data_IF_266714031764
#
_entry.id   IF_266714031764
#
_cell.length_a   1.000
_cell.length_b   1.000
_cell.length_c   1.000
_cell.angle_alpha   90.00
_cell.angle_beta   90.00
_cell.angle_gamma   90.00
#
_symmetry.space_group_name_H-M   'P 1'
#
loop_
_entity.id
_entity.type
_entity.pdbx_description
1 polymer ?
#
# COMPACT_ATOMS: atom_id res chain seq x y z
N UNK A 1 -31.31 5.60 -35.94
CA UNK A 1 -30.58 6.64 -36.46
C UNK A 1 -29.82 6.97 -35.60
N UNK A 2 -28.46 6.46 -35.66
CA UNK A 2 -27.14 6.92 -35.14
C UNK A 2 -25.92 6.69 -35.71
N UNK A 3 -25.80 7.53 -36.42
CA UNK A 3 -24.60 7.87 -37.68
C UNK A 3 -23.25 7.14 -37.37
N UNK A 4 -22.97 6.12 -37.39
CA UNK A 4 -21.26 5.92 -37.44
C UNK A 4 -20.56 6.75 -38.49
N UNK A 5 -20.05 7.56 -38.00
CA UNK A 5 -18.91 8.74 -39.03
C UNK A 5 -17.73 7.51 -38.88
N UNK A 6 -17.02 7.40 -39.61
CA UNK A 6 -15.67 6.91 -39.53
C UNK A 6 -15.14 7.92 -38.80
N UNK A 7 -13.91 7.57 -38.28
CA UNK A 7 -12.68 8.25 -38.25
C UNK A 7 -11.51 7.63 -38.38
N UNK A 8 -10.77 7.98 -39.63
CA UNK A 8 -10.20 7.41 -40.37
C UNK A 8 -8.77 7.00 -39.39
N UNK A 9 -7.74 5.83 -39.79
CA UNK A 9 -6.76 5.54 -39.31
C UNK A 9 -5.43 6.95 -39.36
N UNK A 10 -5.66 7.49 -37.68
CA UNK A 10 -4.63 8.48 -37.29
C UNK A 10 -2.75 7.01 -37.31
N UNK A 11 -2.60 6.70 -38.16
CA UNK A 11 -1.14 6.37 -38.16
C UNK A 11 -0.29 6.85 -37.11
N UNK A 12 0.01 6.83 -35.61
CA UNK A 12 0.76 7.06 -34.56
C UNK A 12 1.93 6.04 -35.30
N UNK A 13 2.60 5.90 -36.21
CA UNK A 13 4.05 5.28 -36.71
C UNK A 13 5.23 5.76 -36.38
N UNK A 14 5.87 5.34 -35.20
CA UNK A 14 7.40 6.02 -34.76
C UNK A 14 7.83 5.89 -36.20
N UNK A 15 8.70 7.42 -36.70
CA UNK A 15 9.19 7.00 -37.54
C UNK A 15 10.34 6.23 -37.58
N UNK A 16 10.79 5.15 -38.25
CA UNK A 16 11.86 4.47 -38.42
C UNK A 16 13.06 4.97 -39.56
N UNK A 17 13.55 5.08 -39.08
CA UNK A 17 15.05 5.70 -39.81
C UNK A 17 15.81 4.71 -40.02
N UNK A 18 16.52 4.45 -41.60
CA UNK A 18 17.91 3.76 -41.74
C UNK A 18 18.74 4.56 -41.89
N UNK A 19 19.63 3.81 -40.75
CA UNK A 19 21.25 4.85 -41.38
C UNK A 19 22.31 3.37 -41.12
N UNK A 20 23.16 4.05 -41.61
CA UNK A 20 24.25 3.07 -41.79
C UNK A 20 25.16 2.35 -40.46
N UNK A 21 25.43 1.32 -40.33
CA UNK A 21 25.83 0.94 -38.77
C UNK A 21 27.16 1.81 -38.21
N UNK A 22 28.13 2.61 -39.08
CA UNK A 22 29.16 3.44 -38.70
C UNK A 22 28.50 4.46 -38.13
N UNK A 23 27.32 5.17 -38.47
CA UNK A 23 26.89 6.12 -37.92
C UNK A 23 25.45 5.94 -36.97
N UNK A 24 25.94 4.78 -36.45
CA UNK A 24 24.75 4.43 -35.73
C UNK A 24 24.89 4.62 -34.07
N UNK A 25 26.07 5.14 -33.30
CA UNK A 25 26.08 5.26 -32.14
C UNK A 25 25.32 6.24 -31.50
N UNK A 26 24.82 6.16 -30.54
CA UNK A 26 24.28 6.83 -29.58
C UNK A 26 22.32 6.82 -29.97
N UNK A 27 22.15 5.79 -30.95
CA UNK A 27 21.08 5.55 -31.20
C UNK A 27 20.03 4.66 -31.19
N UNK A 28 18.88 4.43 -30.48
CA UNK A 28 17.94 3.37 -29.92
C UNK A 28 17.48 2.28 -30.96
N UNK A 29 18.12 0.72 -30.99
CA UNK A 29 17.42 0.27 -31.56
C UNK A 29 15.79 -0.28 -31.83
N UNK A 30 15.71 -0.13 -32.99
CA UNK A 30 14.19 -0.77 -33.04
C UNK A 30 13.46 -2.14 -33.04
N UNK A 31 14.15 -2.86 -33.34
CA UNK A 31 14.22 -4.56 -33.06
C UNK A 31 15.10 -5.35 -32.19
N UNK A 32 15.22 -6.23 -31.70
CA UNK A 32 16.10 -7.59 -31.56
C UNK A 32 16.59 -7.59 -33.00
N UNK A 33 17.86 -8.02 -32.48
CA UNK A 33 19.18 -8.31 -33.52
C UNK A 33 19.66 -10.11 -32.94
N UNK A 34 19.14 -10.92 -34.12
CA UNK A 34 19.69 -12.56 -33.68
C UNK A 34 21.05 -12.93 -34.53
N UNK A 35 21.90 -13.44 -33.60
CA UNK A 35 23.54 -14.03 -34.08
C UNK A 35 22.35 -15.17 -33.99
N UNK A 36 22.76 -15.84 -35.53
CA UNK A 36 22.92 -17.19 -35.84
C UNK A 36 24.23 -17.61 -36.37
N UNK A 37 24.73 -18.65 -35.66
CA UNK A 37 25.92 -19.17 -35.86
C UNK A 37 26.02 -20.51 -36.22
N UNK A 38 26.11 -21.21 -37.59
CA UNK A 38 25.19 -22.31 -37.65
C UNK A 38 26.47 -23.32 -37.24
N UNK A 39 25.64 -24.55 -36.34
CA UNK A 39 25.70 -25.50 -35.23
C UNK A 39 27.27 -24.99 -33.79
N UNK A 40 26.46 -23.60 -34.00
CA UNK A 40 27.40 -23.10 -32.26
C UNK A 40 26.42 -22.66 -31.58
N UNK A 41 25.97 -21.39 -32.38
CA UNK A 41 24.50 -20.54 -31.22
C UNK A 41 23.41 -19.96 -32.02
N UNK A 42 22.50 -20.34 -31.72
CA UNK A 42 21.06 -19.46 -32.06
C UNK A 42 20.81 -18.39 -30.64
N UNK A 43 20.60 -17.18 -30.81
CA UNK A 43 20.03 -16.44 -29.60
C UNK A 43 20.16 -14.92 -30.10
N UNK A 44 19.35 -14.03 -28.90
CA UNK A 44 19.47 -12.73 -29.55
C UNK A 44 20.94 -12.06 -29.03
N UNK A 45 21.33 -11.13 -30.14
CA UNK A 45 22.68 -10.70 -30.06
C UNK A 45 22.41 -9.43 -28.95
N UNK A 46 21.19 -8.49 -29.85
CA UNK A 46 21.11 -6.98 -29.45
C UNK A 46 19.66 -6.97 -29.25
N UNK A 47 19.31 -6.29 -27.96
CA UNK A 47 17.92 -6.12 -27.87
C UNK A 47 17.63 -4.83 -28.37
N UNK A 48 16.26 -4.84 -29.24
CA UNK A 48 15.06 -3.56 -28.88
C UNK A 48 15.26 -2.72 -27.92
N UNK A 49 15.23 -1.73 -28.31
CA UNK A 49 15.63 -0.44 -27.14
C UNK A 49 17.15 0.04 -26.50
N UNK A 50 17.70 -1.40 -26.89
CA UNK A 50 19.27 -1.00 -26.65
C UNK A 50 19.78 0.03 -27.16
N UNK A 51 20.71 1.06 -26.65
CA UNK A 51 21.14 2.53 -27.29
C UNK A 51 23.19 1.69 -27.73
N UNK A 52 23.20 1.91 -28.97
CA UNK A 52 24.11 1.86 -29.72
C UNK A 52 25.61 2.20 -28.95
N UNK A 53 26.36 1.59 -28.89
CA UNK A 53 27.93 2.02 -28.12
C UNK A 53 29.22 1.89 -29.58
N UNK A 54 30.26 2.06 -29.33
CA UNK A 54 31.38 2.66 -29.75
C UNK A 54 32.33 1.09 -30.56
N UNK A 55 31.60 0.22 -28.98
CA UNK A 55 32.03 -0.99 -29.28
C UNK A 55 31.22 -1.73 -29.43
N UNK A 56 30.08 -1.84 -30.32
CA UNK A 56 28.86 -2.78 -30.60
C UNK A 56 29.24 -2.78 -32.21
N UNK A 57 29.46 -1.78 -32.68
CA UNK A 57 30.15 -1.33 -34.19
C UNK A 57 30.72 -2.78 -35.05
N UNK A 58 31.26 -2.92 -34.65
CA UNK A 58 32.53 -4.11 -34.90
C UNK A 58 31.76 -5.67 -34.58
N UNK A 59 30.84 -5.84 -33.59
CA UNK A 59 30.13 -7.16 -33.67
C UNK A 59 28.47 -6.73 -34.44
N UNK A 60 27.79 -5.76 -34.61
CA UNK A 60 27.08 -5.53 -35.69
C UNK A 60 27.05 -5.54 -37.15
N UNK A 61 28.59 -5.19 -37.27
CA UNK A 61 29.05 -5.34 -39.18
C UNK A 61 29.70 -6.77 -39.07
N UNK A 62 29.62 -7.91 -38.37
CA UNK A 62 29.93 -8.97 -37.68
C UNK A 62 28.76 -10.05 -38.31
N UNK A 63 27.51 -9.32 -37.52
CA UNK A 63 26.39 -10.06 -37.57
C UNK A 63 25.89 -9.90 -39.22
N UNK A 64 26.39 -9.00 -40.11
CA UNK A 64 26.26 -9.00 -41.73
C UNK A 64 24.99 -7.29 -41.53
N UNK A 65 24.94 -7.20 -40.55
CA UNK A 65 24.45 -5.71 -40.65
C UNK A 65 25.38 -4.10 -41.31
N UNK A 66 24.69 -4.05 -42.29
CA UNK A 66 24.92 -2.46 -42.83
C UNK A 66 24.45 -1.31 -42.40
N UNK A 67 23.30 -1.48 -42.28
CA UNK A 67 22.17 -0.67 -42.06
C UNK A 67 21.85 -1.29 -40.86
N UNK A 68 20.94 -0.17 -39.72
CA UNK A 68 20.21 -0.51 -38.31
C UNK A 68 18.71 0.45 -38.64
N UNK A 69 17.93 -0.32 -38.84
CA UNK A 69 16.38 0.68 -38.40
C UNK A 69 16.19 1.32 -36.62
N UNK A 70 16.50 2.43 -37.24
CA UNK A 70 16.50 3.56 -35.26
C UNK A 70 15.44 4.00 -35.17
N UNK A 71 14.83 4.39 -34.13
CA UNK A 71 14.03 5.27 -33.11
C UNK A 71 15.39 6.77 -33.39
N UNK A 72 14.83 7.48 -33.98
CA UNK A 72 15.10 8.95 -34.16
C UNK A 72 14.31 9.61 -32.65
N UNK A 73 15.03 9.62 -31.63
CA UNK A 73 14.48 10.33 -30.55
C UNK A 73 14.69 11.91 -30.87
N UNK A 74 13.39 12.41 -30.75
CA UNK A 74 12.89 14.10 -30.86
C UNK A 74 14.26 14.41 -29.93
N UNK A 75 13.99 15.96 -29.81
CA UNK A 75 14.46 16.70 -28.32
C UNK A 75 13.77 16.77 -27.57
N UNK A 76 12.41 16.76 -28.30
CA UNK A 76 11.20 16.95 -26.82
C UNK A 76 10.88 15.36 -26.51
N UNK A 77 11.51 14.33 -26.49
CA UNK A 77 11.27 13.56 -26.34
C UNK A 77 12.17 12.41 -25.82
N UNK A 78 11.80 10.80 -24.68
CA UNK A 78 12.52 10.31 -23.90
C UNK A 78 12.61 9.20 -24.53
N UNK A 79 13.61 8.69 -23.88
CA UNK A 79 13.51 7.03 -23.94
C UNK A 79 12.85 6.50 -22.60
N UNK A 80 12.02 5.35 -22.74
CA UNK A 80 11.34 4.62 -22.22
C UNK A 80 11.66 4.20 -20.91
N UNK A 81 13.10 4.08 -20.84
CA UNK A 81 13.98 3.75 -19.45
C UNK A 81 14.12 4.82 -19.03
N UNK A 82 14.88 6.08 -19.22
CA UNK A 82 14.90 7.16 -18.62
C UNK A 82 13.74 7.70 -18.23
N UNK A 83 12.65 7.63 -18.68
CA UNK A 83 11.37 8.24 -18.53
C UNK A 83 10.78 7.12 -16.71
N UNK A 84 10.87 5.95 -17.45
CA UNK A 84 10.99 4.84 -15.99
C UNK A 84 11.51 5.30 -14.71
N UNK A 85 12.69 5.69 -15.36
CA UNK A 85 13.69 6.07 -14.21
C UNK A 85 12.89 7.56 -13.49
N UNK A 86 12.97 8.34 -13.94
CA UNK A 86 12.65 9.62 -13.40
C UNK A 86 11.15 9.48 -12.75
N UNK A 87 10.32 9.06 -13.18
CA UNK A 87 9.32 8.84 -13.00
C UNK A 87 9.33 7.83 -11.22
N UNK A 88 9.58 7.22 -11.40
CA UNK A 88 10.27 6.10 -10.47
C UNK A 88 10.68 7.00 -9.10
N UNK A 89 11.97 7.77 -9.13
CA UNK A 89 12.16 8.55 -8.24
C UNK A 89 11.20 9.46 -7.99
N UNK A 90 9.97 10.02 -8.47
CA UNK A 90 9.64 11.24 -8.03
C UNK A 90 8.75 10.38 -7.10
N UNK A 91 8.06 8.80 -7.61
CA UNK A 91 6.69 7.80 -7.06
C UNK A 91 7.42 7.70 -5.34
N UNK A 92 8.81 7.55 -5.22
CA UNK A 92 9.19 7.23 -4.20
C UNK A 92 9.17 7.94 -3.40
N UNK A 93 8.29 8.06 -1.99
CA UNK A 93 8.39 8.71 -0.86
C UNK A 93 9.62 8.25 0.15
N UNK A 94 9.10 8.56 1.58
CA UNK A 94 9.34 7.89 2.79
C UNK A 94 9.40 6.47 2.85
N UNK A 95 10.56 5.49 2.68
CA UNK A 95 11.05 4.52 3.27
C UNK A 95 10.52 3.71 2.25
N UNK A 96 10.29 4.24 0.67
CA UNK A 96 10.12 3.39 -0.57
C UNK A 96 11.46 3.91 -1.26
N UNK A 97 11.89 2.86 -2.28
CA UNK A 97 13.18 2.85 -2.72
C UNK A 97 12.97 2.06 -4.01
N UNK A 98 13.39 2.23 -5.34
CA UNK A 98 13.77 1.75 -6.59
C UNK A 98 14.85 0.47 -6.19
N UNK A 99 13.84 -0.77 -7.29
CA UNK A 99 14.48 -2.02 -7.26
C UNK A 99 15.09 -2.41 -8.47
N UNK A 100 16.00 -2.54 -8.44
CA UNK A 100 17.13 -2.50 -9.64
C UNK A 100 16.68 -1.28 -10.65
N UNK A 101 17.40 -1.25 -11.87
CA UNK A 101 17.43 -0.77 -13.55
C UNK A 101 15.80 -0.81 -14.16
N UNK A 102 15.27 -0.04 -14.57
CA UNK A 102 14.76 0.00 -15.61
C UNK A 102 14.98 -0.90 -16.98
N UNK A 103 13.82 -1.97 -16.86
CA UNK A 103 13.92 -2.62 -17.79
C UNK A 103 12.69 -2.85 -18.92
N UNK A 104 12.26 -2.17 -20.50
CA UNK A 104 11.04 -2.28 -21.51
C UNK A 104 10.18 -1.70 -20.58
N UNK A 105 10.97 -0.37 -20.20
CA UNK A 105 10.20 1.06 -19.34
C UNK A 105 9.71 0.61 -18.60
N UNK A 106 10.09 -0.56 -18.14
CA UNK A 106 9.42 -0.69 -16.74
C UNK A 106 10.23 -0.77 -15.49
N UNK A 107 10.19 -0.24 -14.07
CA UNK A 107 10.78 -0.66 -13.02
C UNK A 107 10.21 -0.80 -11.46
N UNK A 108 10.45 -1.56 -10.55
CA UNK A 108 9.91 -1.63 -9.16
C UNK A 108 10.25 -0.86 -8.26
N UNK A 109 8.96 -1.05 -7.01
CA UNK A 109 9.41 -0.01 -5.97
C UNK A 109 8.99 -0.83 -5.06
N UNK A 110 9.95 -1.10 -3.87
CA UNK A 110 9.90 -1.75 -2.66
C UNK A 110 10.12 -1.00 -1.65
N UNK A 111 9.19 -1.76 -0.60
CA UNK A 111 9.78 -1.09 0.78
C UNK A 111 11.02 -1.51 1.55
N UNK A 112 11.42 0.03 1.68
CA UNK A 112 13.08 0.19 2.55
C UNK A 112 12.71 -0.25 3.88
N UNK A 113 11.54 0.00 4.42
CA UNK A 113 11.74 -0.70 5.96
C UNK A 113 10.61 -1.37 5.85
N UNK A 114 10.32 -2.45 6.91
CA UNK A 114 8.76 -3.18 7.23
C UNK A 114 7.48 -1.88 7.92
N UNK A 115 6.66 -1.71 7.56
CA UNK A 115 5.63 -0.88 8.25
C UNK A 115 3.91 -0.74 7.47
N UNK A 116 3.12 0.27 7.53
CA UNK A 116 2.24 0.56 6.80
C UNK A 116 2.39 1.38 5.47
N UNK A 117 2.20 0.32 4.49
CA UNK A 117 1.90 1.55 3.34
C UNK A 117 1.15 2.23 2.95
N UNK A 118 1.19 3.36 2.77
CA UNK A 118 0.43 4.78 2.65
C UNK A 118 0.42 4.96 0.93
N UNK A 119 -0.37 5.72 0.24
CA UNK A 119 -0.46 5.89 -1.00
C UNK A 119 -1.33 7.06 -0.99
N UNK A 120 -1.17 8.37 -1.62
CA UNK A 120 -1.89 9.47 -2.19
C UNK A 120 -2.77 8.98 -3.04
N UNK A 121 -3.90 8.25 -2.98
CA UNK A 121 -4.52 7.59 -4.00
C UNK A 121 -5.39 8.63 -5.48
N UNK A 122 -5.23 9.84 -4.67
CA UNK A 122 -5.75 11.20 -5.61
C UNK A 122 -4.67 11.24 -6.15
N UNK A 123 -3.61 11.52 -5.72
CA UNK A 123 -1.96 11.48 -6.80
C UNK A 123 -1.57 10.75 -7.77
N UNK A 124 -2.09 9.38 -7.12
CA UNK A 124 -1.82 8.14 -7.88
C UNK A 124 -2.88 7.83 -8.90
N UNK A 125 -4.37 8.65 -9.15
CA UNK A 125 -5.32 8.52 -9.81
C UNK A 125 -4.84 9.17 -11.06
N UNK A 126 -4.39 10.87 -10.43
CA UNK A 126 -4.11 11.95 -11.33
C UNK A 126 -2.62 11.74 -12.31
N UNK A 127 -1.90 11.33 -11.63
CA UNK A 127 -0.56 10.53 -12.18
C UNK A 127 -0.95 9.16 -13.75
N UNK A 128 -1.89 8.70 -12.98
CA UNK A 128 -2.37 7.49 -13.82
C UNK A 128 -3.40 7.90 -15.29
N UNK A 129 -3.73 9.40 -15.11
CA UNK A 129 -4.69 10.04 -15.89
C UNK A 129 -3.95 10.42 -17.33
N UNK A 130 -2.63 10.68 -16.81
CA UNK A 130 -1.50 10.88 -18.34
C UNK A 130 -1.52 9.85 -19.14
N UNK A 131 -1.75 8.90 -19.55
CA UNK A 131 -2.10 7.83 -20.53
C UNK A 131 -0.39 7.11 -21.20
N UNK A 132 0.74 7.91 -20.95
CA UNK A 132 1.75 7.50 -21.76
C UNK A 132 2.63 6.77 -20.20
N UNK A 133 2.26 7.03 -19.02
CA UNK A 133 3.28 6.36 -17.58
C UNK A 133 1.89 6.14 -16.81
N UNK A 134 2.49 4.77 -16.56
CA UNK A 134 1.25 4.20 -15.14
C UNK A 134 2.42 3.80 -13.85
N UNK A 135 1.46 3.75 -13.04
CA UNK A 135 1.90 3.25 -11.63
C UNK A 135 0.81 2.37 -11.67
N UNK A 136 1.46 0.77 -10.84
CA UNK A 136 0.38 0.37 -10.29
C UNK A 136 0.89 0.05 -8.95
N UNK A 137 0.08 -0.15 -7.80
CA UNK A 137 0.80 -0.39 -6.10
C UNK A 137 -0.54 -1.42 -5.98
N UNK A 138 0.36 -1.87 -5.06
CA UNK A 138 -0.98 -3.09 -3.96
C UNK A 138 -1.75 -2.49 -3.17
N UNK A 139 -2.77 -2.38 -2.21
CA UNK A 139 -3.63 -1.64 -1.53
C UNK A 139 -2.90 -0.67 -0.62
N UNK A 140 -3.52 0.57 -0.75
CA UNK A 140 -3.50 1.34 0.64
C UNK A 140 -3.30 0.51 2.29
N UNK A 141 -2.41 1.42 3.06
CA UNK A 141 -3.03 0.51 4.60
C UNK A 141 -2.57 -1.03 4.15
N UNK A 142 -1.83 -1.82 3.49
CA UNK A 142 -1.16 -2.57 3.13
C UNK A 142 -0.51 -2.89 4.45
N UNK A 143 0.12 -3.83 5.17
CA UNK A 143 1.04 -4.31 6.66
C UNK A 143 2.37 -4.98 5.47
N UNK A 144 3.05 -4.22 5.04
CA UNK A 144 4.20 -4.48 4.04
C UNK A 144 5.90 -4.83 5.21
N UNK A 145 6.75 -5.65 4.39
CA UNK A 145 7.80 -6.14 5.34
C UNK A 145 9.03 -5.48 4.27
N UNK A 146 10.34 -4.92 5.09
CA UNK A 146 11.39 -5.37 3.98
C UNK A 146 11.11 -5.65 2.57
N UNK A 147 12.02 -4.88 1.55
CA UNK A 147 12.22 -5.41 0.24
C UNK A 147 11.17 -5.80 -0.33
N UNK A 148 9.58 -5.98 0.34
CA UNK A 148 8.79 -6.64 -0.31
C UNK A 148 8.08 -5.27 -1.00
N UNK A 149 7.79 -5.82 -2.32
CA UNK A 149 7.42 -5.25 -3.69
C UNK A 149 6.17 -4.44 -3.31
N UNK A 150 5.70 -3.51 -3.81
CA UNK A 150 4.91 -2.63 -3.28
C UNK A 150 4.07 -1.90 -4.30
N UNK A 151 4.62 -1.43 -5.30
CA UNK A 151 4.54 -1.12 -6.72
C UNK A 151 5.67 -1.34 -7.76
N UNK A 152 4.83 -1.26 -8.83
CA UNK A 152 5.87 -0.96 -10.28
C UNK A 152 5.35 0.31 -10.89
N UNK A 153 6.12 0.81 -11.68
CA UNK A 153 5.85 2.18 -12.66
C UNK A 153 6.15 1.70 -14.19
N UNK A 154 6.27 2.43 -14.99
CA UNK A 154 6.69 2.03 -16.38
C UNK A 154 5.84 3.54 -17.09
N UNK A 155 6.97 3.45 -18.19
CA UNK A 155 6.45 3.90 -19.51
C UNK A 155 5.57 3.80 -20.31
N UNK A 156 4.85 3.64 -21.27
CA UNK A 156 3.95 2.89 -22.09
C UNK A 156 4.60 2.66 -23.29
N UNK A 157 4.94 3.74 -23.68
CA UNK A 157 5.38 3.66 -25.74
C UNK A 157 6.97 3.77 -25.32
N UNK A 158 7.49 3.26 -26.34
CA UNK A 158 9.39 3.36 -26.19
C UNK A 158 9.85 4.46 -26.09
N UNK A 159 9.28 5.60 -26.38
CA UNK A 159 9.78 7.06 -26.57
C UNK A 159 8.28 7.93 -26.13
N UNK A 160 8.46 8.51 -24.81
CA UNK A 160 7.47 9.43 -23.79
C UNK A 160 8.22 11.22 -24.12
N UNK A 161 7.07 11.55 -24.60
CA UNK A 161 7.41 13.12 -24.29
C UNK A 161 7.78 13.84 -23.43
N UNK A 162 8.79 14.04 -23.11
CA UNK A 162 9.58 15.12 -22.09
C UNK A 162 8.52 15.63 -21.13
N UNK A 163 7.34 16.80 -21.58
CA UNK A 163 6.46 17.64 -20.77
C UNK A 163 5.39 16.38 -20.28
N UNK A 164 5.43 15.42 -20.60
CA UNK A 164 4.46 14.48 -19.80
C UNK A 164 5.27 13.84 -18.76
N UNK A 165 6.35 13.44 -18.88
CA UNK A 165 7.00 12.86 -18.14
C UNK A 165 7.41 13.94 -16.64
N UNK A 166 7.31 15.12 -17.30
CA UNK A 166 7.90 16.35 -16.76
C UNK A 166 6.34 16.85 -15.16
N UNK A 167 5.35 16.60 -16.07
CA UNK A 167 4.05 16.42 -15.54
C UNK A 167 3.99 15.59 -14.68
N UNK A 168 4.29 14.14 -14.79
CA UNK A 168 3.97 12.92 -13.69
C UNK A 168 4.84 13.08 -13.05
N UNK A 169 6.41 13.14 -12.87
CA UNK A 169 7.33 14.24 -11.86
C UNK A 169 6.55 15.25 -11.04
N UNK A 170 5.97 15.98 -11.37
CA UNK A 170 5.25 17.30 -11.13
C UNK A 170 4.11 16.63 -9.55
N UNK A 171 3.22 15.85 -10.55
CA UNK A 171 2.23 15.76 -10.08
C UNK A 171 2.84 14.80 -8.00
N UNK A 172 3.96 14.04 -8.35
CA UNK A 172 4.26 13.14 -7.17
C UNK A 172 5.15 13.96 -6.14
N UNK A 173 6.08 14.83 -7.05
CA UNK A 173 7.10 15.38 -5.63
C UNK A 173 5.91 16.73 -5.63
N UNK A 174 4.14 17.01 -5.84
CA UNK A 174 3.45 17.99 -5.01
C UNK A 174 3.34 16.94 -3.76
N UNK A 175 2.47 15.78 -3.68
CA UNK A 175 2.63 14.83 -2.71
C UNK A 175 3.77 14.29 -2.09
N UNK A 176 4.76 14.82 -1.82
CA UNK A 176 6.18 14.41 -1.66
C UNK A 176 6.19 12.96 -1.66
N UNK A 177 6.04 12.43 -2.58
CA UNK A 177 6.00 11.19 -2.98
C UNK A 177 4.76 10.47 -2.69
N UNK A 178 4.27 10.04 -4.43
CA UNK A 178 2.53 8.94 -3.94
C UNK A 178 2.62 8.11 -3.01
N UNK A 179 3.94 7.34 -2.67
CA UNK A 179 4.35 6.10 -2.20
C UNK A 179 5.29 6.05 -1.06
N UNK A 180 4.57 5.81 0.22
CA UNK A 180 5.33 5.93 1.29
C UNK A 180 4.95 4.77 2.27
N UNK A 181 6.25 4.40 3.23
CA UNK A 181 6.12 3.15 4.64
C UNK A 181 5.68 3.75 5.87
N UNK A 182 4.89 3.94 6.53
CA UNK A 182 4.80 4.32 7.83
C UNK A 182 5.37 3.23 9.11
N UNK A 183 6.85 3.24 9.93
CA UNK A 183 6.84 2.45 10.90
C UNK A 183 5.64 2.60 11.81
N UNK A 184 5.50 0.84 12.33
CA UNK A 184 4.93 0.29 13.11
C UNK A 184 5.14 0.34 14.51
N UNK A 185 4.88 1.29 15.23
CA UNK A 185 5.67 1.30 16.80
C UNK A 185 5.17 0.12 17.34
N UNK A 186 5.96 -0.46 18.36
CA UNK A 186 5.88 -1.82 19.31
C UNK A 186 4.50 -0.78 20.56
N UNK A 187 3.37 -1.32 20.58
CA UNK A 187 2.21 -1.03 21.92
C UNK A 187 2.58 -1.93 23.20
N UNK A 188 2.48 -0.91 23.98
CA UNK A 188 2.25 -1.71 25.38
C UNK A 188 0.83 -1.31 25.39
N UNK A 189 0.14 -2.36 25.55
CA UNK A 189 -1.30 -2.46 25.82
C UNK A 189 -1.85 -3.00 27.23
N UNK A 190 -2.57 -1.86 27.12
CA UNK A 190 -3.90 -2.21 28.72
C UNK A 190 -4.93 -3.03 27.99
N UNK A 191 -5.44 -4.09 28.43
CA UNK A 191 -6.83 -4.80 28.59
C UNK A 191 -7.61 -4.83 29.73
N UNK A 192 -8.94 -3.81 29.40
CA UNK A 192 -9.93 -3.74 29.79
C UNK A 192 -11.32 -5.49 29.32
N UNK A 193 -11.29 -6.20 30.18
CA UNK A 193 -12.51 -7.26 30.03
C UNK A 193 -13.70 -6.80 30.61
N UNK A 194 -14.63 -6.69 30.30
CA UNK A 194 -15.77 -5.97 30.72
C UNK A 194 -17.16 -7.24 31.10
N UNK A 195 -18.02 -7.22 31.63
CA UNK A 195 -19.41 -8.03 31.47
C UNK A 195 -19.22 -9.17 33.09
N UNK A 196 -20.23 -8.37 33.89
CA UNK A 196 -20.39 -9.33 34.93
C UNK A 196 -20.36 -10.57 34.96
N UNK A 197 -20.71 -11.81 33.96
CA UNK A 197 -20.34 -12.99 33.76
C UNK A 197 -19.20 -13.26 33.45
N UNK A 198 -18.18 -12.60 33.40
CA UNK A 198 -16.67 -13.19 33.61
C UNK A 198 -16.22 -12.40 34.74
N UNK A 199 -16.31 -11.38 35.23
CA UNK A 199 -15.73 -10.28 36.48
C UNK A 199 -16.33 -11.04 37.44
N UNK A 200 -17.78 -12.51 37.69
CA UNK A 200 -17.99 -13.11 38.69
C UNK A 200 -17.72 -14.24 38.43
N UNK A 201 -17.05 -14.42 37.25
CA UNK A 201 -16.53 -16.46 37.15
C UNK A 201 -17.31 -17.07 36.83
N UNK A 202 -18.69 -16.58 36.44
CA UNK A 202 -19.87 -17.92 35.65
C UNK A 202 -19.09 -18.14 34.40
N UNK A 203 -18.59 -17.58 33.25
CA UNK A 203 -17.74 -17.90 32.09
C UNK A 203 -16.35 -17.80 32.06
N UNK A 204 -15.49 -18.39 31.83
CA UNK A 204 -13.96 -18.24 31.60
C UNK A 204 -13.91 -16.89 30.23
N UNK A 205 -12.89 -16.08 30.60
CA UNK A 205 -12.75 -15.10 29.69
C UNK A 205 -12.14 -16.10 28.01
N UNK A 206 -12.79 -15.49 27.21
CA UNK A 206 -11.99 -15.69 25.74
C UNK A 206 -11.40 -14.24 24.83
N UNK A 207 -11.15 -13.34 25.59
CA UNK A 207 -10.64 -12.26 24.40
C UNK A 207 -9.18 -12.11 24.98
N UNK A 208 -9.12 -12.07 26.23
CA UNK A 208 -7.59 -12.04 26.78
C UNK A 208 -6.51 -13.13 25.46
N UNK A 209 -6.80 -14.27 25.24
CA UNK A 209 -5.38 -14.74 24.32
C UNK A 209 -5.61 -14.27 22.96
N UNK A 210 -6.37 -14.03 22.31
CA UNK A 210 -7.31 -13.37 20.83
C UNK A 210 -6.33 -12.59 20.99
N UNK A 211 -6.63 -11.48 21.48
CA UNK A 211 -6.21 -10.02 21.82
C UNK A 211 -4.51 -10.14 21.91
N UNK A 212 -3.87 -10.44 23.15
CA UNK A 212 -2.55 -10.64 23.31
C UNK A 212 -2.03 -11.44 22.44
N UNK A 213 -2.48 -12.64 21.39
CA UNK A 213 -1.68 -13.00 20.36
C UNK A 213 -1.58 -11.46 18.93
N UNK A 214 -2.84 -11.04 18.80
CA UNK A 214 -2.88 -9.93 18.05
C UNK A 214 -1.63 -8.99 18.33
N UNK A 215 -1.48 -8.32 19.62
CA UNK A 215 -0.57 -7.43 20.37
C UNK A 215 0.62 -7.67 19.46
N UNK A 216 1.17 -9.14 20.51
CA UNK A 216 2.65 -9.91 20.09
C UNK A 216 2.73 -10.00 18.50
N UNK A 217 1.99 -10.45 17.63
CA UNK A 217 2.29 -10.32 16.37
C UNK A 217 2.35 -9.04 15.94
N UNK A 218 2.02 -7.83 16.41
CA UNK A 218 2.60 -6.27 16.25
C UNK A 218 4.42 -6.20 17.33
N UNK A 219 4.56 -6.92 17.33
CA UNK A 219 5.90 -6.85 18.51
C UNK A 219 5.41 -6.18 19.35
N UNK A 220 4.36 -5.88 20.15
CA UNK A 220 4.14 -5.03 21.16
C UNK A 220 3.85 -6.24 22.75
N UNK A 221 3.86 -5.47 23.77
CA UNK A 221 3.34 -6.09 25.05
C UNK A 221 2.00 -6.06 25.50
N UNK A 222 2.12 -6.58 26.76
CA UNK A 222 0.80 -6.19 27.18
C UNK A 222 0.94 -6.11 29.07
N UNK A 223 0.76 -4.67 29.31
CA UNK A 223 0.55 -4.08 30.39
C UNK A 223 0.51 -4.69 31.53
N UNK A 224 -1.04 -4.92 31.31
CA UNK A 224 -1.72 -5.53 32.38
C UNK A 224 -3.08 -5.83 31.27
N UNK A 225 -3.69 -6.66 32.31
CA UNK A 225 -5.31 -7.20 32.13
C UNK A 225 -6.06 -7.36 33.23
N UNK A 226 -7.33 -6.49 33.09
CA UNK A 226 -8.01 -6.02 34.09
C UNK A 226 -9.35 -6.55 33.58
N UNK A 227 -10.37 -6.92 35.01
CA UNK A 227 -11.53 -7.45 34.80
C UNK A 227 -12.41 -6.19 35.50
N UNK A 228 -13.74 -6.13 34.93
CA UNK A 228 -14.91 -5.06 35.35
C UNK A 228 -15.65 -5.84 34.81
N UNK A 229 -16.70 -5.69 36.08
CA UNK A 229 -18.39 -5.64 36.15
C UNK A 229 -18.72 -4.23 35.44
N UNK A 230 -20.11 -4.95 34.73
CA UNK A 230 -20.89 -3.51 33.95
C UNK A 230 -21.36 -2.17 34.92
N UNK A 231 -20.45 -1.62 35.44
CA UNK A 231 -19.77 -0.04 36.31
C UNK A 231 -19.12 0.52 35.51
N UNK A 232 -19.72 1.73 34.93
CA UNK A 232 -19.00 2.67 34.42
C UNK A 232 -17.67 3.20 34.96
N UNK A 233 -18.09 3.59 36.68
CA UNK A 233 -16.84 4.25 37.88
C UNK A 233 -16.06 3.29 37.82
N UNK A 234 -16.22 1.79 37.59
CA UNK A 234 -15.23 0.37 37.82
C UNK A 234 -14.44 0.76 36.51
N UNK A 235 -14.89 0.48 35.69
CA UNK A 235 -14.59 0.48 34.06
C UNK A 235 -13.65 1.74 33.73
N UNK A 236 -13.81 2.73 34.15
CA UNK A 236 -13.10 4.15 33.96
C UNK A 236 -11.43 3.94 34.85
N UNK A 237 -11.78 3.46 36.34
CA UNK A 237 -10.72 3.25 36.88
C UNK A 237 -9.64 2.50 36.94
N UNK A 238 -10.10 1.07 36.29
CA UNK A 238 -9.20 0.21 35.42
C UNK A 238 -8.51 0.52 34.30
N UNK A 239 -9.24 1.23 33.50
CA UNK A 239 -8.70 2.41 32.17
C UNK A 239 -7.09 2.89 32.81
N UNK A 240 -7.62 3.82 33.73
CA UNK A 240 -6.62 5.09 34.69
C UNK A 240 -5.77 4.14 34.79
N UNK A 241 -5.34 3.07 35.87
CA UNK A 241 -4.81 2.35 36.45
C UNK A 241 -3.76 1.77 35.45
N UNK A 242 -4.56 1.06 34.01
CA UNK A 242 -3.25 0.62 33.03
C UNK A 242 -2.39 1.96 32.39
N UNK A 243 -3.28 3.33 32.03
CA UNK A 243 -2.75 4.25 31.63
C UNK A 243 -1.28 4.52 32.45
N UNK A 244 -1.65 4.66 34.02
CA UNK A 244 -0.62 5.22 34.77
C UNK A 244 0.49 3.91 35.27
N UNK A 245 0.18 2.50 34.74
CA UNK A 245 1.08 1.85 34.92
C UNK A 245 1.89 1.82 33.09
N UNK A 246 1.43 2.85 32.37
CA UNK A 246 2.11 2.77 31.04
C UNK A 246 1.92 2.57 30.03
N UNK A 247 0.92 1.73 30.15
CA UNK A 247 -0.28 1.94 28.60
C UNK A 247 -0.39 2.45 27.67
N UNK A 248 0.04 2.64 26.57
CA UNK A 248 0.51 3.72 25.45
C UNK A 248 -0.74 2.93 24.23
N UNK A 249 -1.67 2.10 24.74
CA UNK A 249 -2.81 1.45 24.13
C UNK A 249 -3.54 0.83 25.05
N UNK A 250 -5.27 1.38 24.98
CA UNK A 250 -6.38 0.68 25.65
C UNK A 250 -7.10 -0.25 25.00
N UNK A 251 -7.57 -1.29 25.47
CA UNK A 251 -8.11 -2.17 24.67
C UNK A 251 -9.40 -2.38 25.53
N UNK A 252 -10.78 -2.40 25.07
CA UNK A 252 -12.17 -2.35 25.73
C UNK A 252 -12.33 -4.06 24.86
N UNK A 253 -13.05 -4.59 25.68
CA UNK A 253 -13.69 -5.80 25.17
C UNK A 253 -14.67 -6.53 26.08
N UNK A 254 -15.62 -7.79 25.50
CA UNK A 254 -16.70 -8.13 26.85
C UNK A 254 -18.23 -7.19 26.37
N UNK A 255 -17.60 -5.69 26.71
CA UNK A 255 -19.20 -4.94 26.41
C UNK A 255 -18.72 -4.68 24.64
N UNK A 256 -19.39 -3.29 24.65
CA UNK A 256 -19.47 -2.77 22.86
C UNK A 256 -20.84 -2.97 22.17
N UNK A 257 -21.72 -3.65 23.33
CA UNK A 257 -23.06 -3.93 22.42
C UNK A 257 -23.72 -2.73 22.71
N UNK A 258 -24.88 -2.68 22.19
CA UNK A 258 -25.96 -1.52 22.03
C UNK A 258 -27.21 -1.42 23.20
N UNK A 259 -26.67 -2.37 23.96
CA UNK A 259 -27.63 -3.12 25.05
C UNK A 259 -27.53 -2.14 26.28
N UNK A 260 -28.69 -1.70 26.69
CA UNK A 260 -28.76 -0.44 27.82
C UNK A 260 -27.76 -0.58 29.27
N UNK A 261 -27.36 -1.44 29.27
CA UNK A 261 -26.82 -2.06 30.86
C UNK A 261 -25.18 -2.71 29.99
N UNK A 262 -24.93 -2.53 29.01
CA UNK A 262 -23.52 -1.78 28.44
C UNK A 262 -22.94 -0.85 28.76
N UNK A 263 -22.12 -0.19 29.91
CA UNK A 263 -22.23 1.37 30.43
C UNK A 263 -20.41 1.74 29.42
N UNK A 264 -20.13 0.56 29.36
CA UNK A 264 -18.69 0.53 29.00
C UNK A 264 -17.86 1.94 27.78
N UNK A 265 -19.14 2.66 27.34
CA UNK A 265 -18.68 3.20 25.96
C UNK A 265 -19.02 4.98 27.50
N UNK A 266 -20.07 4.90 28.38
CA UNK A 266 -20.13 5.57 29.48
C UNK A 266 -18.74 6.09 30.11
N UNK A 267 -18.36 4.88 30.32
CA UNK A 267 -16.69 4.64 30.99
C UNK A 267 -15.83 5.47 30.46
N UNK A 268 -15.47 5.56 29.18
CA UNK A 268 -14.70 5.78 28.20
C UNK A 268 -15.05 7.36 28.21
N UNK A 269 -16.66 7.94 27.84
CA UNK A 269 -16.41 9.25 28.01
C UNK A 269 -15.87 10.06 29.49
N UNK A 270 -16.48 9.40 30.58
CA UNK A 270 -15.90 9.62 31.90
C UNK A 270 -14.19 9.94 32.16
N UNK A 271 -13.41 9.40 30.64
CA UNK A 271 -12.65 9.71 31.29
C UNK A 271 -12.01 11.33 30.71
N UNK A 272 -12.30 11.91 29.42
CA UNK A 272 -12.79 13.29 29.71
C UNK A 272 -12.11 12.95 28.05
N UNK A 273 -12.40 12.34 27.31
CA UNK A 273 -11.99 11.82 25.89
C UNK A 273 -12.35 13.01 25.00
N UNK A 274 -11.68 13.45 24.22
CA UNK A 274 -12.20 14.63 23.34
C UNK A 274 -12.90 14.18 21.88
N UNK A 275 -12.60 12.78 21.79
CA UNK A 275 -13.51 12.11 20.40
C UNK A 275 -13.84 11.04 20.57
N UNK A 276 -15.18 10.21 20.71
CA UNK A 276 -15.59 9.21 20.61
C UNK A 276 -16.08 8.51 19.20
N UNK A 277 -15.65 7.37 18.25
CA UNK A 277 -16.16 7.22 17.20
C UNK A 277 -16.66 5.94 17.34
N UNK A 278 -17.83 5.79 17.50
CA UNK A 278 -18.48 4.27 17.81
C UNK A 278 -19.47 4.24 16.44
N UNK A 279 -19.46 2.32 15.64
CA UNK A 279 -19.72 2.28 14.51
C UNK A 279 -18.71 1.97 13.70
N UNK A 280 -18.19 0.81 13.13
CA UNK A 280 -17.36 0.78 11.36
C UNK A 280 -18.85 0.14 10.79
N UNK A 281 -18.32 0.49 9.45
CA UNK A 281 -19.17 0.05 8.30
C UNK A 281 -18.30 -1.42 7.93
N UNK A 282 -17.62 -1.75 8.83
CA UNK A 282 -17.09 -3.58 8.66
C UNK A 282 -17.59 -4.54 9.57
N UNK A 283 -17.55 -5.24 8.37
CA UNK A 283 -18.44 -6.84 8.97
C UNK A 283 -17.15 -7.73 9.02
N UNK A 284 -16.80 -8.71 10.04
CA UNK A 284 -17.24 -8.23 11.26
C UNK A 284 -16.43 -7.22 11.90
N UNK A 285 -17.34 -6.42 12.54
CA UNK A 285 -16.84 -5.20 13.98
C UNK A 285 -17.65 -4.29 14.00
N UNK A 286 -18.79 -4.45 13.08
CA UNK A 286 -19.69 -2.93 13.01
C UNK A 286 -19.78 -2.26 14.37
N UNK A 287 -19.83 -2.82 15.71
CA UNK A 287 -19.79 -2.49 17.32
C UNK A 287 -18.69 -1.55 17.82
N UNK A 288 -17.54 -1.60 16.18
CA UNK A 288 -16.15 -1.15 17.11
C UNK A 288 -16.00 0.24 17.59
N UNK A 289 -15.40 0.50 18.35
CA UNK A 289 -15.10 1.59 18.92
C UNK A 289 -13.36 2.75 18.78
N UNK A 290 -13.05 3.60 18.49
CA UNK A 290 -11.97 4.21 18.76
C UNK A 290 -11.95 5.57 19.50
N UNK A 291 -11.66 5.74 20.23
CA UNK A 291 -11.43 6.93 21.26
C UNK A 291 -10.09 7.60 21.90
N UNK A 292 -10.07 8.45 22.22
CA UNK A 292 -8.59 8.62 22.78
C UNK A 292 -8.27 9.75 23.87
N UNK A 293 -7.86 9.41 24.89
CA UNK A 293 -7.66 9.99 26.48
C UNK A 293 -5.82 10.67 26.08
N UNK A 294 -5.90 12.18 25.92
CA UNK A 294 -4.90 12.65 25.28
C UNK A 294 -4.11 12.15 23.55
N UNK A 295 -3.12 11.69 24.00
CA UNK A 295 -2.75 11.18 22.73
C UNK A 295 -2.60 8.87 23.06
N UNK A 296 -3.35 8.55 23.78
CA UNK A 296 -3.61 7.25 24.01
C UNK A 296 -4.82 6.53 22.97
N UNK A 297 -4.25 5.63 22.22
CA UNK A 297 -5.60 5.07 21.50
C UNK A 297 -6.38 4.28 22.56
N UNK A 298 -8.10 4.34 22.71
CA UNK A 298 -8.81 3.57 23.28
C UNK A 298 -9.43 2.61 22.03
N UNK A 299 -9.49 1.40 21.86
CA UNK A 299 -9.98 1.55 20.75
C UNK A 299 -11.00 -0.16 21.66
N UNK A 300 -12.47 0.14 21.60
CA UNK A 300 -13.52 -1.20 21.80
C UNK A 300 -13.63 -1.80 20.71
N UNK A 301 -13.39 -3.44 21.23
CA UNK A 301 -13.56 -4.78 20.42
C UNK A 301 -14.84 -5.60 20.61
N UNK A 302 -16.05 -5.95 19.57
CA UNK A 302 -17.14 -6.33 19.84
C UNK A 302 -16.80 -8.00 20.04
N UNK A 303 -17.60 -8.56 20.20
CA UNK A 303 -17.79 -10.01 20.75
C UNK A 303 -17.39 -11.11 19.24
N UNK A 304 -17.42 -10.41 18.32
CA UNK A 304 -16.79 -11.04 17.50
C UNK A 304 -15.36 -11.35 16.69
N UNK A 305 -14.57 -10.35 17.59
CA UNK A 305 -13.21 -10.49 18.08
C UNK A 305 -12.90 -11.88 18.57
N UNK A 306 -13.42 -12.84 19.85
CA UNK A 306 -13.66 -13.91 19.91
C UNK A 306 -13.22 -14.58 19.05
N UNK A 307 -14.33 -14.87 17.60
CA UNK A 307 -14.24 -16.09 16.71
C UNK A 307 -13.53 -15.78 15.68
N UNK A 308 -13.94 -14.37 15.18
CA UNK A 308 -13.78 -14.13 13.68
C UNK A 308 -11.94 -13.63 13.89
N UNK A 309 -11.45 -14.50 12.70
CA UNK A 309 -9.89 -14.68 13.05
C UNK A 309 -9.46 -12.94 12.50
N UNK A 310 -9.89 -12.18 11.04
CA UNK A 310 -9.95 -10.90 11.09
C UNK A 310 -11.12 -9.87 11.33
N UNK A 311 -10.79 -9.37 11.72
CA UNK A 311 -12.30 -8.44 11.86
C UNK A 311 -11.60 -6.25 12.06
N UNK A 312 -12.50 -5.92 12.04
CA UNK A 312 -12.12 -3.93 11.60
C UNK A 312 -10.79 -4.01 13.02
N UNK A 313 -10.71 -4.68 13.83
CA UNK A 313 -9.47 -4.32 14.91
C UNK A 313 -8.28 -4.81 14.18
N UNK A 314 -7.92 -5.32 13.06
CA UNK A 314 -7.17 -5.83 12.00
C UNK A 314 -6.40 -5.10 11.18
N UNK A 315 -7.79 -4.18 10.59
CA UNK A 315 -7.75 -3.07 9.82
C UNK A 315 -7.06 -1.42 10.01
N UNK A 316 -7.37 -1.31 11.82
CA UNK A 316 -7.71 -0.16 12.14
C UNK A 316 -5.97 -0.07 13.39
N UNK A 317 -5.76 -1.40 13.53
CA UNK A 317 -4.44 -1.15 14.57
C UNK A 317 -3.36 -1.19 13.84
N UNK A 318 -3.35 -1.45 13.18
CA UNK A 318 -1.61 -1.08 12.44
C UNK A 318 -1.65 -0.07 11.79
N UNK A 319 -2.75 0.79 11.31
CA UNK A 319 -2.77 2.62 11.17
C UNK A 319 -2.76 3.49 12.81
N UNK A 320 -3.24 2.83 13.87
CA UNK A 320 -3.39 3.34 14.81
C UNK A 320 -1.59 3.41 15.55
N UNK A 321 -1.23 1.94 15.43
CA UNK A 321 0.37 2.25 15.71
C UNK A 321 1.52 2.57 14.69
N UNK A 322 1.35 3.31 14.05
CA UNK A 322 1.93 3.71 12.72
C UNK A 322 1.71 5.36 12.69
N UNK A 323 0.75 6.02 13.64
CA UNK A 323 0.54 7.23 14.42
C UNK A 323 -0.58 8.36 13.54
N UNK A 324 -1.84 7.36 13.01
CA UNK A 324 -2.66 7.23 12.31
C UNK A 324 -4.21 7.96 13.15
N UNK A 325 -4.35 9.00 13.45
CA UNK A 325 -5.51 9.37 14.72
C UNK A 325 -7.05 8.59 13.32
N UNK A 326 -7.67 7.49 13.81
CA UNK A 326 -9.08 7.13 13.56
C UNK A 326 -9.79 7.39 14.25
N UNK A 327 -10.54 8.52 13.10
CA UNK A 327 -12.12 9.49 13.22
C UNK A 327 -13.17 8.48 12.65
N UNK A 328 -14.10 9.56 12.42
CA UNK A 328 -15.31 9.40 11.81
C UNK A 328 -14.88 8.77 10.24
N UNK A 329 -14.62 9.94 9.59
CA UNK A 329 -13.82 9.85 8.33
C UNK A 329 -12.94 8.72 7.38
N UNK A 330 -11.91 7.46 8.46
CA UNK A 330 -11.26 6.67 8.66
C UNK A 330 -11.98 5.97 8.80
N UNK A 331 -13.02 5.49 9.68
CA UNK A 331 -13.68 4.45 9.50
C UNK A 331 -14.91 4.20 8.73
N UNK A 332 -15.62 5.65 8.31
CA UNK A 332 -16.43 5.50 6.68
C UNK A 332 -15.45 5.21 5.71
N UNK A 333 -14.13 5.26 4.95
CA UNK A 333 -13.42 4.91 4.36
C UNK A 333 -13.64 3.38 4.30
N UNK A 334 -13.52 2.59 5.44
CA UNK A 334 -13.50 1.16 5.41
C UNK A 334 -14.62 0.42 4.81
N UNK A 335 -15.93 1.26 4.62
CA UNK A 335 -17.08 0.71 4.00
C UNK A 335 -16.84 0.21 2.49
N UNK A 336 -15.87 0.82 1.50
CA UNK A 336 -15.95 0.24 0.44
C UNK A 336 -14.42 -0.84 0.88
N UNK A 337 -14.53 -2.12 0.31
CA UNK A 337 -13.72 -3.46 0.87
C UNK A 337 -13.99 -3.43 2.45
N UNK A 338 -14.91 -3.28 2.88
CA UNK A 338 -15.59 -3.60 4.58
C UNK A 338 -16.13 -5.11 5.06
N UNK A 339 -16.36 -5.72 3.70
CA UNK A 339 -17.26 -6.90 4.04
C UNK A 339 -16.23 -8.27 3.56
N UNK A 340 -16.17 -9.28 5.22
CA UNK A 340 -15.01 -10.19 5.09
C UNK A 340 -16.22 -11.43 4.46
N UNK A 341 -15.39 -12.14 3.43
CA UNK A 341 -16.36 -13.09 2.86
C UNK A 341 -16.33 -14.79 3.71
N UNK A 342 -15.80 -14.62 4.66
CA UNK A 342 -15.62 -15.66 5.91
C UNK A 342 -15.29 -16.99 5.53
N UNK A 343 -14.03 -16.73 4.21
CA UNK A 343 -13.25 -18.06 3.54
C UNK A 343 -13.43 -19.25 4.53
N UNK A 344 -13.24 -20.46 4.18
CA UNK A 344 -12.64 -21.76 4.84
C UNK A 344 -11.06 -21.76 4.80
N UNK A 345 -10.88 -21.15 4.76
CA UNK A 345 -9.47 -20.97 4.71
C UNK A 345 -8.66 -19.85 4.85
N UNK A 346 -8.69 -18.87 5.61
CA UNK A 346 -8.39 -17.15 6.38
C UNK A 346 -7.39 -16.84 5.05
N UNK A 347 -7.36 -15.81 3.79
CA UNK A 347 -6.72 -15.50 2.86
C UNK A 347 -6.04 -14.00 2.97
N UNK A 348 -6.32 -13.43 4.55
CA UNK A 348 -5.68 -12.08 4.82
C UNK A 348 -4.61 -11.90 4.81
N UNK A 349 -4.01 -10.97 3.77
CA UNK A 349 -4.48 -9.78 3.49
C UNK A 349 -4.28 -9.73 2.35
N UNK A 350 -4.48 -10.85 1.12
CA UNK A 350 -4.27 -11.33 0.04
C UNK A 350 -6.06 -10.66 -0.17
N UNK A 351 -6.82 -11.28 0.13
CA UNK A 351 -7.96 -11.01 -0.08
C UNK A 351 -8.96 -9.55 0.37
N UNK A 352 -10.16 -9.51 -0.75
CA UNK A 352 -10.45 -8.15 -1.06
C UNK A 352 -10.85 -7.22 0.71
N UNK A 353 -10.67 -7.45 1.66
CA UNK A 353 -11.04 -7.29 2.87
C UNK A 353 -10.32 -6.01 3.24
N UNK A 354 -11.20 -4.51 3.37
CA UNK A 354 -10.42 -3.56 4.53
C UNK A 354 -9.63 -2.75 3.35
N UNK A 355 -10.04 -3.11 1.76
CA UNK A 355 -9.20 -1.99 0.55
C UNK A 355 -9.70 -1.68 0.01
#
# INVERSE_FOLDING_TARGET
MCDIKGNENKQSGSGTKIIPVSEAVGTVLSHDITEIRPGEFKGRAFKKGHIIREEDIERLKRLGKENLFILEIKEDEMHENDAAFAIANALAGSNVKIAGEPREGKINLIAEKAGILKIDRKALFNFNMLGEVACASIHNNSVVKKEQLVAATRAIPLVVKKPVVREAVGIAESAKGILSVKEIRKPKAGIVITGNEVYYGKIKDAFEPVITGKIKNMGGEITGVHFAPDNAEVIEGKIRELIDAGADLIITTGGMSVDPDDVTRFAIRNLGVEEIHYGSPVLPGSMFLAAYAGQIPILGIPACGMYAAITVFDLVLPRVLAGERIGRKELAELGHGGLCLKCKKCRYPVCPFGK
#
